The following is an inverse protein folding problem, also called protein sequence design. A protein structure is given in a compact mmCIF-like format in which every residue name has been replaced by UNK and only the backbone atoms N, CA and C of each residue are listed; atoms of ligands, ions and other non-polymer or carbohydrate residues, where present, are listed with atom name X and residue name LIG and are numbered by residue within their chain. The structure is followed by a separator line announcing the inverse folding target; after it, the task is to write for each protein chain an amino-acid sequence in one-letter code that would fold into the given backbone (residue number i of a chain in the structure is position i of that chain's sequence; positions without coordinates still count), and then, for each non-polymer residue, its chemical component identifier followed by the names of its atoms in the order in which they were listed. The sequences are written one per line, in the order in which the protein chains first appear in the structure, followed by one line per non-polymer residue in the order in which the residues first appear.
data_IF_918414328944
#
_entry.id   IF_918414328944
#
_cell.length_a   1.000
_cell.length_b   1.000
_cell.length_c   1.000
_cell.angle_alpha   90.00
_cell.angle_beta   90.00
_cell.angle_gamma   90.00
#
_symmetry.space_group_name_H-M   'P 1'
#
loop_
_entity.id
_entity.type
_entity.pdbx_description
1 polymer ?
#
# COMPACT_ATOMS: atom_id res chain seq x y z
N UNK A 1 -19.43 -31.49 11.31
CA UNK A 1 -19.82 -29.47 11.37
C UNK A 1 -19.41 -29.40 9.84
N UNK A 2 -20.06 -29.26 8.97
CA UNK A 2 -19.50 -28.87 7.32
C UNK A 2 -18.84 -27.27 7.63
N UNK A 3 -18.09 -27.06 7.09
CA UNK A 3 -17.04 -26.05 6.84
C UNK A 3 -17.86 -25.00 5.76
N UNK A 4 -19.21 -24.31 5.89
CA UNK A 4 -19.44 -23.34 5.24
C UNK A 4 -18.96 -22.70 4.19
N UNK A 5 -18.69 -22.91 2.88
CA UNK A 5 -17.89 -22.66 2.11
C UNK A 5 -18.06 -21.30 1.76
N UNK A 6 -17.52 -19.89 2.11
CA UNK A 6 -18.16 -18.95 1.46
C UNK A 6 -17.82 -18.56 -0.47
N UNK A 7 -18.79 -19.38 -0.82
CA UNK A 7 -18.63 -19.56 -2.57
C UNK A 7 -18.83 -18.07 -2.84
N UNK A 8 -17.99 -17.50 -3.23
CA UNK A 8 -18.16 -16.11 -3.59
C UNK A 8 -18.76 -16.08 -5.07
N UNK A 9 -19.93 -15.23 -5.47
CA UNK A 9 -20.29 -14.58 -6.47
C UNK A 9 -19.62 -14.52 -7.68
N UNK A 10 -20.09 -14.69 -9.18
CA UNK A 10 -19.53 -14.22 -10.17
C UNK A 10 -19.00 -12.67 -10.55
N UNK A 11 -19.89 -12.21 -9.97
CA UNK A 11 -19.26 -10.57 -9.95
C UNK A 11 -18.52 -10.19 -9.11
N UNK A 12 -18.57 -10.78 -7.90
CA UNK A 12 -17.23 -10.47 -6.83
C UNK A 12 -16.01 -11.21 -7.23
N UNK A 13 -15.93 -12.40 -7.51
CA UNK A 13 -14.87 -13.11 -8.28
C UNK A 13 -14.27 -12.17 -9.20
N UNK A 14 -14.86 -11.50 -9.96
CA UNK A 14 -14.52 -10.83 -11.22
C UNK A 14 -13.70 -9.24 -10.81
N UNK A 15 -14.60 -8.88 -9.58
CA UNK A 15 -14.23 -7.78 -9.28
C UNK A 15 -13.18 -7.83 -8.11
N UNK A 16 -12.39 -8.97 -6.86
CA UNK A 16 -11.42 -9.58 -6.81
C UNK A 16 -10.61 -9.76 -7.94
N UNK A 17 -10.50 -10.63 -8.72
CA UNK A 17 -9.58 -11.06 -10.15
C UNK A 17 -8.88 -9.18 -10.78
N UNK A 18 -9.89 -8.40 -10.75
CA UNK A 18 -9.20 -7.25 -11.29
C UNK A 18 -8.86 -6.56 -10.23
N UNK A 19 -8.95 -6.27 -9.02
CA UNK A 19 -8.10 -5.79 -7.84
C UNK A 19 -6.86 -6.32 -7.81
N UNK A 20 -6.84 -7.76 -7.70
CA UNK A 20 -5.38 -8.53 -7.39
C UNK A 20 -4.72 -8.06 -9.05
N UNK A 21 -4.80 -8.63 -9.84
CA UNK A 21 -4.39 -8.01 -11.47
C UNK A 21 -3.76 -6.64 -11.72
N UNK A 22 -4.81 -5.48 -10.50
CA UNK A 22 -4.19 -4.26 -10.64
C UNK A 22 -2.73 -3.94 -9.84
N UNK A 23 -2.82 -4.36 -9.07
CA UNK A 23 -2.09 -4.51 -7.88
C UNK A 23 -0.57 -5.09 -8.85
N UNK A 24 -0.90 -6.52 -9.51
CA UNK A 24 0.28 -6.93 -10.29
C UNK A 24 0.76 -6.20 -11.25
N UNK A 25 -0.30 -5.76 -12.26
CA UNK A 25 0.35 -5.05 -13.64
C UNK A 25 0.98 -3.83 -12.95
N UNK A 26 0.48 -3.12 -12.32
CA UNK A 26 1.33 -1.91 -11.81
C UNK A 26 2.84 -2.53 -11.35
N UNK A 27 2.95 -3.32 -10.18
CA UNK A 27 4.10 -3.49 -9.69
C UNK A 27 5.05 -4.44 -10.51
N UNK A 28 4.27 -4.75 -11.91
CA UNK A 28 5.30 -5.53 -12.63
C UNK A 28 6.25 -4.02 -13.40
N UNK A 29 5.43 -3.02 -13.75
CA UNK A 29 5.87 -1.88 -14.47
C UNK A 29 6.72 -1.23 -13.66
N UNK A 30 6.89 -0.98 -12.22
CA UNK A 30 7.53 -0.15 -11.40
C UNK A 30 9.14 -0.65 -11.21
N UNK A 31 9.82 0.34 -10.98
CA UNK A 31 11.37 -0.17 -10.90
C UNK A 31 11.54 -0.46 -9.29
N UNK A 32 11.04 -0.18 -8.61
CA UNK A 32 11.42 -0.13 -6.98
C UNK A 32 10.36 -0.97 -6.44
N UNK A 33 9.69 -1.74 -6.83
CA UNK A 33 8.75 -2.62 -6.46
C UNK A 33 9.08 -4.22 -6.22
N UNK A 34 8.42 -4.56 -5.00
CA UNK A 34 9.03 -6.00 -4.63
C UNK A 34 8.38 -7.49 -5.64
N UNK A 35 9.13 -8.39 -5.69
CA UNK A 35 8.86 -8.69 -7.05
C UNK A 35 7.97 -9.70 -6.51
N UNK A 36 6.93 -10.30 -7.34
CA UNK A 36 5.49 -10.73 -7.01
C UNK A 36 5.91 -12.37 -7.22
N UNK A 37 5.84 -12.78 -6.39
CA UNK A 37 5.80 -14.29 -6.07
C UNK A 37 4.46 -15.48 -6.35
N UNK A 38 3.26 -14.88 -5.98
CA UNK A 38 2.11 -15.37 -6.59
C UNK A 38 0.68 -14.73 -6.53
N UNK A 39 0.13 -14.93 -7.20
CA UNK A 39 -1.32 -14.68 -7.31
C UNK A 39 -2.31 -15.40 -7.05
N UNK A 40 -3.34 -14.90 -6.41
CA UNK A 40 -4.35 -15.68 -5.93
C UNK A 40 -5.83 -15.40 -6.02
N UNK A 41 -6.49 -15.35 -6.30
CA UNK A 41 -8.24 -14.97 -5.75
C UNK A 41 -8.89 -15.72 -4.76
N UNK A 42 -8.48 -17.02 -4.55
CA UNK A 42 -8.79 -17.69 -3.91
C UNK A 42 -8.61 -16.98 -2.25
N UNK A 43 -9.85 -17.01 -1.55
CA UNK A 43 -9.86 -16.33 -0.29
C UNK A 43 -8.82 -17.72 0.48
N UNK A 44 -7.89 -16.93 1.91
CA UNK A 44 -7.00 -18.33 2.67
C UNK A 44 -7.83 -17.78 4.23
N UNK A 45 -8.56 -16.84 4.47
CA UNK A 45 -9.16 -16.09 5.95
C UNK A 45 -10.34 -15.72 4.93
N UNK A 46 -11.45 -15.64 6.26
CA UNK A 46 -12.72 -15.18 6.48
C UNK A 46 -12.76 -13.63 6.11
N UNK A 47 -11.12 -13.06 6.51
CA UNK A 47 -11.44 -11.57 5.81
C UNK A 47 -10.14 -11.31 4.75
N UNK A 48 -10.35 -12.03 3.85
CA UNK A 48 -9.15 -12.16 2.92
C UNK A 48 -9.80 -12.34 1.65
N UNK A 49 -10.13 -11.65 0.77
CA UNK A 49 -10.91 -12.08 -0.57
C UNK A 49 -10.00 -12.30 -1.83
N UNK A 50 -8.70 -12.12 -2.18
CA UNK A 50 -7.28 -12.11 -2.74
C UNK A 50 -6.31 -12.04 -2.22
N UNK A 51 -4.65 -12.38 -2.45
CA UNK A 51 -3.46 -12.31 -1.77
C UNK A 51 -2.28 -12.36 -3.33
N UNK A 52 -1.84 -10.93 -3.22
CA UNK A 52 -0.63 -10.86 -3.83
C UNK A 52 0.91 -11.12 -2.92
N UNK A 53 1.17 -12.38 -2.96
CA UNK A 53 2.79 -12.52 -2.67
C UNK A 53 3.84 -11.62 -2.80
N UNK A 54 4.60 -10.67 -2.08
CA UNK A 54 5.75 -10.05 -2.72
C UNK A 54 7.35 -10.41 -1.98
N UNK A 55 8.16 -10.83 -2.38
CA UNK A 55 9.70 -11.14 -1.65
C UNK A 55 10.10 -10.19 -0.89
N UNK A 56 9.84 -9.51 0.28
CA UNK A 56 10.52 -8.14 1.05
C UNK A 56 11.56 -8.32 0.73
N UNK A 57 12.14 -6.79 0.01
CA UNK A 57 13.17 -5.87 0.01
C UNK A 57 14.30 -6.44 1.33
N UNK A 58 15.30 -6.24 1.54
CA UNK A 58 15.78 -6.11 3.00
C UNK A 58 16.31 -4.99 2.91
N UNK A 59 16.03 -3.80 2.43
CA UNK A 59 15.97 -2.21 2.76
C UNK A 59 15.50 -1.98 3.45
N UNK A 60 16.01 -0.89 4.66
CA UNK A 60 15.38 -0.36 6.03
C UNK A 60 15.16 0.55 6.01
N UNK A 61 15.68 1.39 5.05
CA UNK A 61 15.18 2.71 5.03
C UNK A 61 15.04 2.96 2.82
N UNK A 62 13.35 3.81 2.80
CA UNK A 62 13.06 3.78 1.23
C UNK A 62 13.50 5.03 1.13
N UNK A 63 14.20 5.05 -0.14
CA UNK A 63 13.84 6.39 -1.01
C UNK A 63 12.30 6.89 -1.26
N UNK A 64 12.39 8.51 -1.88
CA UNK A 64 11.17 8.87 -1.95
C UNK A 64 10.79 8.11 -3.29
N UNK A 65 11.40 7.46 -4.26
CA UNK A 65 11.04 6.95 -5.49
C UNK A 65 10.41 5.64 -5.18
N UNK A 66 11.11 4.97 -3.84
CA UNK A 66 10.90 3.52 -3.50
C UNK A 66 9.16 3.82 -3.18
N UNK A 67 9.17 4.66 -2.49
CA UNK A 67 8.12 4.70 -1.51
C UNK A 67 6.88 4.98 -2.36
N UNK A 68 7.07 5.58 -3.33
CA UNK A 68 6.18 6.46 -4.36
C UNK A 68 5.50 5.58 -5.04
N UNK A 69 6.76 4.47 -5.67
CA UNK A 69 6.29 3.10 -6.42
C UNK A 69 5.53 1.99 -5.48
N UNK A 70 5.93 1.84 -3.98
CA UNK A 70 4.77 1.11 -3.28
C UNK A 70 3.72 1.80 -3.28
N UNK A 71 3.68 3.22 -3.23
CA UNK A 71 2.32 3.77 -2.98
C UNK A 71 1.44 3.40 -4.60
N UNK A 72 1.71 3.54 -5.51
CA UNK A 72 1.30 3.12 -6.94
C UNK A 72 1.16 1.81 -6.69
N UNK A 73 1.59 0.95 -6.41
CA UNK A 73 1.60 -0.50 -6.60
C UNK A 73 -0.08 -0.83 -5.57
N UNK A 74 -0.02 -0.11 -4.13
CA UNK A 74 -0.63 -0.20 -3.68
C UNK A 74 -2.46 0.42 -3.98
N UNK A 75 -1.79 1.50 -4.75
CA UNK A 75 -3.34 2.23 -5.45
C UNK A 75 -3.98 1.34 -6.70
N UNK A 76 -3.07 0.31 -7.15
CA UNK A 76 -3.16 0.16 -8.54
C UNK A 76 -4.40 -1.30 -8.49
N UNK A 77 -4.78 -1.91 -7.26
CA UNK A 77 -5.80 -2.81 -7.04
C UNK A 77 -7.19 -1.75 -7.41
N UNK A 78 -7.54 -0.78 -6.54
CA UNK A 78 -8.34 0.34 -6.73
C UNK A 78 -8.87 1.02 -8.09
N UNK A 79 -7.75 1.36 -8.42
CA UNK A 79 -7.66 1.76 -10.13
C UNK A 79 -7.96 1.10 -10.71
N UNK A 80 -7.66 -0.37 -11.06
CA UNK A 80 -8.04 -1.25 -11.84
C UNK A 80 -10.08 -1.76 -11.84
N UNK A 81 -10.13 -1.92 -10.91
CA UNK A 81 -11.69 -1.33 -10.27
C UNK A 81 -12.70 -0.49 -11.63
N UNK A 82 -11.73 0.91 -11.64
CA UNK A 82 -12.32 1.55 -12.29
C UNK A 82 -12.56 2.16 -13.94
N UNK A 83 -12.38 0.70 -14.50
CA UNK A 83 -11.78 0.62 -15.86
C UNK A 83 -13.43 0.52 -16.56
N UNK A 84 -14.40 -0.24 -15.85
CA UNK A 84 -15.81 -0.17 -16.77
C UNK A 84 -16.71 0.93 -15.92
N UNK A 85 -15.71 1.85 -15.38
CA UNK A 85 -16.70 3.18 -15.29
C UNK A 85 -16.32 4.30 -16.17
N UNK A 86 -17.76 5.34 -16.61
CA UNK A 86 -17.19 6.32 -18.03
C UNK A 86 -16.33 7.55 -17.49
N UNK A 87 -15.40 7.60 -18.20
CA UNK A 87 -14.21 8.17 -18.04
C UNK A 87 -14.76 9.97 -17.70
N UNK A 88 -15.84 10.71 -18.24
CA UNK A 88 -15.84 11.47 -17.21
C UNK A 88 -16.31 11.66 -15.67
N UNK A 89 -16.96 10.31 -15.10
CA UNK A 89 -16.59 9.94 -13.68
C UNK A 89 -15.37 9.90 -13.24
N UNK A 90 -14.74 9.29 -13.73
CA UNK A 90 -13.03 9.01 -13.16
C UNK A 90 -12.54 9.88 -13.39
N UNK A 91 -12.58 11.28 -14.50
CA UNK A 91 -12.28 12.62 -14.08
C UNK A 91 -12.13 13.44 -13.42
N UNK A 92 -13.68 13.21 -12.70
CA UNK A 92 -13.81 14.32 -11.32
C UNK A 92 -13.38 13.97 -10.11
N UNK A 93 -13.88 12.07 -10.10
CA UNK A 93 -13.28 11.91 -8.80
C UNK A 93 -11.34 11.80 -8.93
N UNK A 94 -10.56 11.89 -9.73
CA UNK A 94 -9.25 11.65 -9.90
C UNK A 94 -8.81 13.36 -9.17
N UNK A 95 -9.80 14.49 -9.71
CA UNK A 95 -8.97 15.32 -9.06
C UNK A 95 -9.46 15.89 -7.50
N UNK A 96 -10.45 15.04 -7.15
CA UNK A 96 -10.92 15.55 -5.57
C UNK A 96 -10.04 14.33 -4.70
N UNK A 97 -9.99 13.30 -5.27
CA UNK A 97 -9.03 12.13 -4.61
C UNK A 97 -7.37 12.73 -4.94
N UNK A 98 -6.82 13.37 -5.78
CA UNK A 98 -5.47 13.94 -5.10
C UNK A 98 -5.80 14.89 -4.18
N UNK A 99 -6.59 16.17 -4.39
CA UNK A 99 -6.72 16.84 -3.19
C UNK A 99 -6.61 16.41 -1.77
N UNK A 100 -7.75 15.09 -1.39
CA UNK A 100 -8.16 14.86 -0.21
C UNK A 100 -6.53 13.90 0.44
N UNK A 101 -5.30 13.48 -0.78
CA UNK A 101 -4.85 12.19 -0.28
C UNK A 101 -3.55 13.46 0.09
N UNK A 102 -3.41 14.36 -0.65
CA UNK A 102 -2.30 15.42 -0.24
C UNK A 102 -3.30 16.27 1.56
N UNK A 103 -3.83 16.38 1.29
CA UNK A 103 -4.54 16.85 2.80
C UNK A 103 -4.07 16.12 3.57
N UNK A 104 -4.40 14.70 3.31
CA UNK A 104 -4.26 13.59 4.39
C UNK A 104 -2.85 13.49 5.03
N UNK A 105 -1.49 13.63 3.82
CA UNK A 105 -0.46 13.57 4.00
C UNK A 105 -0.38 14.46 4.59
N UNK A 106 -0.24 15.88 3.82
CA UNK A 106 0.13 16.93 5.00
C UNK A 106 -0.27 17.12 6.20
N UNK A 107 -1.32 16.71 6.63
CA UNK A 107 -1.44 16.59 8.16
C UNK A 107 -0.90 15.43 9.21
N UNK A 108 -0.38 13.99 8.35
CA UNK A 108 0.22 13.31 8.83
C UNK A 108 1.76 13.91 9.12
N UNK A 109 2.34 14.41 7.53
CA UNK A 109 2.96 15.55 8.27
C UNK A 109 3.52 16.09 9.38
N UNK A 110 2.64 16.88 9.26
CA UNK A 110 2.85 18.16 10.13
C UNK A 110 2.86 17.43 11.80
N UNK A 111 1.47 16.69 12.06
CA UNK A 111 1.54 15.76 12.90
C UNK A 111 3.00 15.45 14.03
N UNK A 112 3.38 14.88 12.33
CA UNK A 112 4.93 13.84 12.64
C UNK A 112 6.10 15.02 13.15
N UNK A 113 6.00 16.24 12.65
CA UNK A 113 7.31 17.06 13.05
C UNK A 113 6.49 17.99 14.35
N UNK A 114 5.71 18.14 14.53
CA UNK A 114 5.30 18.46 15.79
C UNK A 114 5.48 17.45 17.25
N UNK A 115 5.17 16.32 16.89
CA UNK A 115 5.74 15.18 18.05
C UNK A 115 7.17 15.11 18.01
N UNK A 116 8.27 15.37 16.98
CA UNK A 116 9.60 15.67 16.82
C UNK A 116 10.19 16.61 17.68
N UNK A 117 9.57 17.47 17.51
CA UNK A 117 9.89 18.70 17.87
C UNK A 117 9.66 18.95 19.28
N UNK A 118 8.58 18.53 20.30
CA UNK A 118 7.80 18.26 21.34
C UNK A 118 9.19 17.28 21.99
N UNK A 119 10.00 15.96 21.52
CA UNK A 119 10.15 15.32 22.05
C UNK A 119 12.06 15.27 21.56
N UNK A 120 12.44 16.38 21.21
CA UNK A 120 13.91 16.67 20.39
C UNK A 120 14.75 16.02 21.67
N UNK A 121 14.83 16.35 22.65
CA UNK A 121 15.94 15.86 23.51
C UNK A 121 15.67 14.21 23.73
N UNK A 122 14.59 13.50 23.76
CA UNK A 122 14.46 12.27 24.03
C UNK A 122 15.07 11.32 22.89
N UNK A 123 14.47 12.27 21.43
CA UNK A 123 14.89 11.57 20.36
C UNK A 123 16.84 11.71 20.19
N UNK A 124 17.04 12.78 20.93
CA UNK A 124 18.38 13.09 20.73
C UNK A 124 19.38 12.27 21.95
N UNK A 125 18.82 12.01 23.01
CA UNK A 125 19.48 10.93 24.02
C UNK A 125 19.46 9.19 23.15
N UNK A 126 18.08 8.73 22.46
CA UNK A 126 18.41 7.72 21.64
C UNK A 126 19.20 7.73 20.99
N UNK A 127 19.37 8.71 19.97
CA UNK A 127 20.38 8.56 18.96
C UNK A 127 21.78 8.58 19.64
N UNK A 128 22.04 9.39 20.82
CA UNK A 128 23.03 8.73 21.07
C UNK A 128 23.28 7.66 22.10
N UNK A 129 22.73 7.03 22.47
CA UNK A 129 22.68 5.47 23.25
C UNK A 129 23.01 4.32 21.80
N UNK A 130 22.22 4.64 20.73
CA UNK A 130 22.67 3.88 19.72
C UNK A 130 23.71 3.96 19.13
N UNK A 131 24.44 4.72 19.50
CA UNK A 131 25.74 5.40 18.92
C UNK A 131 26.76 4.91 19.60
N UNK A 132 26.63 4.86 20.97
CA UNK A 132 27.36 4.24 21.60
C UNK A 132 27.17 2.32 22.17
N UNK A 133 26.18 2.00 21.55
CA UNK A 133 25.79 0.44 21.41
C UNK A 133 26.91 -0.12 20.68
N UNK A 134 27.21 0.35 19.41
CA UNK A 134 28.49 0.05 18.50
C UNK A 134 29.67 0.06 18.62
N UNK A 135 30.19 0.44 19.52
CA UNK A 135 31.36 0.82 19.83
C UNK A 135 32.38 -0.13 21.16
N UNK A 136 31.45 -1.32 21.18
CA UNK A 136 32.33 -1.97 21.78
C UNK A 136 33.00 -3.63 21.38
#
# INVERSE_FOLDING_TARGET
MEKKSHTMSPEERNTVAIHEAGHAVVGWMLEHTDPLLKLSIVPRTNATLGYAQYLPSDNKLYSTEQLFDRMCMALGGRAGRGKDIPESYYRSRKTTFRKEVRILIGKAFQATDTILEENLDKLKALAEELLNQGSS
#
